data_IF_769490436759
#
_entry.id   IF_769490436759
#
_cell.length_a   1.000
_cell.length_b   1.000
_cell.length_c   1.000
_cell.angle_alpha   90.00
_cell.angle_beta   90.00
_cell.angle_gamma   90.00
#
_symmetry.space_group_name_H-M   'P 1'
#
loop_
_entity.id
_entity.type
_entity.pdbx_description
1 polymer ?
#
# COMPACT_ATOMS: atom_id res chain seq x y z
N UNK A 1 2.28 23.88 -0.78
CA UNK A 1 1.72 23.27 -2.36
C UNK A 1 2.93 22.47 -2.12
N UNK A 2 2.74 21.00 -1.93
CA UNK A 2 3.55 20.21 -1.98
C UNK A 2 3.97 19.51 -3.65
N UNK A 3 4.98 19.73 -4.71
CA UNK A 3 5.06 19.79 -5.69
C UNK A 3 5.53 18.23 -5.92
N UNK A 4 4.55 17.51 -6.76
CA UNK A 4 4.87 16.07 -7.10
C UNK A 4 5.92 15.62 -8.12
N UNK A 5 6.83 16.82 -8.30
CA UNK A 5 7.58 16.36 -9.28
C UNK A 5 9.11 15.64 -8.51
N UNK A 6 8.85 15.71 -7.43
CA UNK A 6 10.01 14.46 -6.78
C UNK A 6 9.39 12.78 -6.55
N UNK A 7 10.42 11.83 -6.93
CA UNK A 7 9.98 10.54 -7.07
C UNK A 7 8.66 9.89 -5.55
N UNK A 8 9.88 10.94 -4.76
CA UNK A 8 9.80 10.79 -3.56
C UNK A 8 8.35 11.16 -3.16
N UNK A 9 7.34 12.22 -3.08
CA UNK A 9 6.61 12.38 -3.33
C UNK A 9 5.41 11.91 -3.94
N UNK A 10 5.84 11.50 -5.58
CA UNK A 10 5.13 10.62 -5.63
C UNK A 10 4.97 8.89 -4.78
N UNK A 11 5.92 8.38 -4.62
CA UNK A 11 5.80 7.43 -3.76
C UNK A 11 5.10 7.05 -2.40
N UNK A 12 5.03 8.55 -1.81
CA UNK A 12 4.51 8.72 -0.82
C UNK A 12 2.65 8.96 -0.97
N UNK A 13 2.24 9.42 -1.53
CA UNK A 13 1.31 9.51 -2.90
C UNK A 13 0.62 8.19 -2.87
N UNK A 14 1.53 7.62 -3.27
CA UNK A 14 1.05 6.15 -4.35
C UNK A 14 0.13 5.13 -3.17
N UNK A 15 0.16 4.99 -1.91
CA UNK A 15 -0.64 4.11 -1.31
C UNK A 15 -2.21 4.56 -1.28
N UNK A 16 -2.12 6.29 -1.32
CA UNK A 16 -3.09 6.88 -1.07
C UNK A 16 -3.97 6.93 -2.91
N UNK A 17 -3.41 6.61 -3.50
CA UNK A 17 -3.98 6.57 -5.02
C UNK A 17 -4.50 5.49 -5.13
N UNK A 18 -3.55 4.27 -4.87
CA UNK A 18 -4.29 2.51 -4.91
C UNK A 18 -5.33 2.14 -4.05
N UNK A 19 -5.17 3.24 -2.95
CA UNK A 19 -6.64 3.18 -2.33
C UNK A 19 -7.58 3.68 -2.45
N UNK A 20 -7.38 4.82 -3.35
CA UNK A 20 -8.64 5.23 -4.76
C UNK A 20 -8.95 6.56 -3.49
N UNK A 21 -8.41 6.77 -2.03
CA UNK A 21 -8.66 7.66 -1.35
C UNK A 21 -7.98 9.19 -1.96
N UNK A 22 -7.05 9.10 -2.62
CA UNK A 22 -6.11 10.17 -3.59
C UNK A 22 -7.62 10.91 -4.32
N UNK A 23 -7.72 12.33 -4.32
CA UNK A 23 -8.36 13.63 -4.88
C UNK A 23 -7.51 14.03 -5.94
N UNK A 24 -8.66 14.05 -6.70
CA UNK A 24 -8.56 14.48 -8.56
C UNK A 24 -7.42 15.06 -8.89
N UNK A 25 -6.90 16.09 -8.25
CA UNK A 25 -5.67 16.56 -8.38
C UNK A 25 -4.62 15.91 -8.67
N UNK A 26 -4.65 14.94 -7.33
CA UNK A 26 -3.10 14.23 -6.96
C UNK A 26 -3.23 13.74 -7.94
N UNK A 27 -4.17 12.73 -8.01
CA UNK A 27 -4.26 11.82 -9.41
C UNK A 27 -3.67 11.91 -10.54
N UNK A 28 -4.17 13.52 -11.19
CA UNK A 28 -3.87 14.19 -12.03
C UNK A 28 -2.43 14.02 -12.18
N UNK A 29 -1.60 15.06 -11.11
CA UNK A 29 -0.50 15.14 -10.89
C UNK A 29 0.26 13.48 -10.68
N UNK A 30 0.02 12.64 -10.37
CA UNK A 30 0.98 11.48 -10.42
C UNK A 30 0.57 10.95 -12.05
N UNK A 31 -0.11 10.80 -12.36
CA UNK A 31 -0.51 10.53 -13.88
C UNK A 31 0.46 11.57 -14.87
N UNK A 32 0.64 12.69 -14.30
CA UNK A 32 1.19 13.25 -15.31
C UNK A 32 2.95 12.70 -14.84
N UNK A 33 3.26 13.15 -13.79
CA UNK A 33 4.82 12.26 -13.66
C UNK A 33 5.08 10.98 -13.85
N UNK A 34 4.17 9.66 -13.92
CA UNK A 34 4.34 8.76 -14.47
C UNK A 34 4.85 8.59 -16.28
N UNK A 35 4.29 9.88 -16.98
CA UNK A 35 4.64 10.05 -18.30
C UNK A 35 5.63 10.07 -18.27
N UNK A 36 6.57 11.08 -17.08
CA UNK A 36 7.95 11.56 -17.41
C UNK A 36 9.08 11.27 -17.02
N UNK A 37 8.44 10.17 -16.19
CA UNK A 37 9.49 8.81 -15.14
C UNK A 37 9.67 7.95 -15.15
N UNK A 38 10.20 6.75 -16.50
CA UNK A 38 9.96 5.66 -16.75
C UNK A 38 10.48 5.13 -15.32
N UNK A 39 10.94 5.66 -14.25
CA UNK A 39 11.59 4.52 -12.90
C UNK A 39 10.17 4.36 -11.75
N UNK A 40 9.38 5.59 -11.75
CA UNK A 40 8.04 5.42 -11.30
C UNK A 40 7.39 4.27 -11.89
N UNK A 41 7.21 4.98 -13.42
CA UNK A 41 6.55 3.43 -14.02
C UNK A 41 6.40 2.50 -13.63
N UNK A 42 7.85 1.91 -13.80
CA UNK A 42 7.91 0.52 -13.35
C UNK A 42 7.89 0.13 -11.95
N UNK A 43 7.97 1.21 -11.06
CA UNK A 43 7.54 0.84 -9.72
C UNK A 43 5.89 0.71 -9.35
N UNK A 44 5.18 1.73 -10.13
CA UNK A 44 3.98 1.56 -9.80
C UNK A 44 2.99 0.13 -10.69
N UNK A 45 3.88 -0.60 -11.47
CA UNK A 45 3.69 -1.75 -12.54
C UNK A 45 3.53 -2.58 -11.59
N UNK A 46 4.74 -2.75 -10.92
CA UNK A 46 5.63 -3.73 -9.90
C UNK A 46 4.34 -3.78 -8.68
N UNK A 47 4.47 -2.48 -7.90
CA UNK A 47 3.11 -2.16 -6.85
C UNK A 47 1.85 -2.96 -7.33
N UNK A 48 1.42 -2.62 -8.39
CA UNK A 48 0.26 -3.39 -8.93
C UNK A 48 0.16 -4.70 -8.91
N UNK A 49 1.30 -5.57 -9.24
CA UNK A 49 1.21 -6.49 -9.08
C UNK A 49 1.34 -7.38 -7.61
N UNK A 50 2.19 -6.52 -6.70
CA UNK A 50 2.16 -7.35 -5.52
C UNK A 50 0.89 -6.68 -4.68
N UNK A 51 0.06 -6.02 -5.28
CA UNK A 51 -1.32 -5.75 -4.50
C UNK A 51 -2.23 -6.67 -5.24
N UNK A 52 -1.81 -6.97 -6.33
CA UNK A 52 -3.05 -8.38 -6.68
C UNK A 52 -2.55 -9.42 -6.38
N UNK A 53 -1.30 -10.12 -5.84
CA UNK A 53 -0.86 -10.93 -5.57
C UNK A 53 -1.33 -10.99 -3.62
N UNK A 54 -1.48 -10.01 -2.89
CA UNK A 54 -1.93 -10.10 -1.46
C UNK A 54 -3.47 -9.60 -1.61
N UNK A 55 -4.20 -9.69 -2.91
CA UNK A 55 -5.75 -9.53 -2.69
C UNK A 55 -6.44 -11.06 -3.28
N UNK A 56 -5.40 -11.96 -3.78
CA UNK A 56 -5.50 -12.55 -4.18
C UNK A 56 -5.71 -13.97 -3.40
N UNK A 57 -4.83 -13.36 -1.71
CA UNK A 57 -5.13 -14.54 -0.53
C UNK A 57 -5.21 -13.44 0.28
N UNK A 58 -6.79 -13.13 0.90
CA UNK A 58 -6.62 -12.94 2.17
C UNK A 58 -7.26 -14.03 2.93
N UNK A 59 -6.45 -14.43 3.49
CA UNK A 59 -6.42 -15.20 4.42
C UNK A 59 -7.78 -15.23 5.07
N UNK A 60 -8.45 -16.46 4.86
CA UNK A 60 -9.77 -16.12 5.32
C UNK A 60 -10.21 -15.60 7.07
N UNK A 61 -10.61 -14.88 7.33
CA UNK A 61 -10.63 -14.74 9.09
C UNK A 61 -11.21 -16.17 9.15
N UNK A 62 -12.17 -17.02 9.03
CA UNK A 62 -12.88 -18.29 8.93
C UNK A 62 -12.10 -19.12 8.85
N UNK A 63 -10.45 -18.98 8.48
CA UNK A 63 -9.50 -20.02 8.14
C UNK A 63 -8.74 -19.99 9.24
N UNK A 64 -8.93 -18.75 10.27
CA UNK A 64 -7.72 -18.57 11.26
C UNK A 64 -8.28 -19.60 12.55
N UNK A 65 -6.67 -20.18 12.95
CA UNK A 65 -7.27 -21.16 13.98
C UNK A 65 -8.20 -20.63 15.04
N UNK A 66 -8.94 -21.31 15.93
CA UNK A 66 -9.65 -20.32 16.62
C UNK A 66 -9.05 -20.16 18.00
N UNK A 67 -7.90 -20.32 18.32
CA UNK A 67 -6.78 -20.08 19.52
C UNK A 67 -5.82 -18.72 18.80
N UNK A 68 -6.02 -18.44 17.38
CA UNK A 68 -5.75 -17.62 16.63
C UNK A 68 -5.19 -16.12 18.19
N UNK A 69 -6.56 -15.73 18.33
CA UNK A 69 -6.73 -14.11 18.99
C UNK A 69 -5.99 -14.33 20.24
N UNK A 70 -6.12 -15.78 20.88
CA UNK A 70 -5.82 -15.90 22.62
C UNK A 70 -4.02 -16.06 22.29
N UNK A 71 -3.07 -16.67 21.78
CA UNK A 71 -1.92 -16.55 20.97
C UNK A 71 -1.33 -15.48 20.75
N UNK A 72 -2.12 -14.71 20.30
CA UNK A 72 -1.52 -13.16 19.83
C UNK A 72 -1.43 -12.33 21.14
N UNK A 73 -2.94 -12.07 21.64
CA UNK A 73 -2.57 -11.65 23.20
C UNK A 73 -1.97 -12.03 24.02
N UNK A 74 -1.22 -13.21 24.35
CA UNK A 74 -0.41 -13.40 25.13
C UNK A 74 0.98 -12.94 24.74
N UNK A 75 1.34 -13.63 22.95
CA UNK A 75 2.76 -12.79 22.81
C UNK A 75 2.95 -11.30 22.68
N UNK A 76 1.82 -11.03 22.81
CA UNK A 76 1.53 -9.39 23.07
C UNK A 76 2.04 -8.81 24.80
N UNK A 77 1.61 -9.34 25.33
CA UNK A 77 1.35 -9.54 26.90
C UNK A 77 2.87 -10.07 27.32
N UNK A 78 3.59 -10.84 27.03
CA UNK A 78 4.50 -11.66 27.01
C UNK A 78 6.13 -10.32 26.49
N UNK A 79 5.40 -9.23 26.25
CA UNK A 79 6.41 -8.29 25.41
C UNK A 79 6.60 -6.84 26.48
N UNK A 80 5.61 -7.23 27.52
CA UNK A 80 5.48 -6.06 28.32
C UNK A 80 6.29 -6.14 30.04
N UNK A 81 6.92 -7.68 29.80
CA UNK A 81 7.69 -8.20 31.26
C UNK A 81 9.03 -7.55 30.92
#
# INVERSE_FOLDING_TARGET
>A
MKMIFQCKTAIGFLSEIVDGRASFWQRVQFYMHLMMCGKCRLYFRQFKEVKALAEQDPFPIDKLPDDFFEVMEDSMQSRKS
#
